data_IF_482723405757
#
_entry.id   IF_482723405757
#
_cell.length_a   1.000
_cell.length_b   1.000
_cell.length_c   1.000
_cell.angle_alpha   90.00
_cell.angle_beta   90.00
_cell.angle_gamma   90.00
#
_symmetry.space_group_name_H-M   'P 1'
#
loop_
_entity.id
_entity.type
_entity.pdbx_description
1 polymer ?
#
# COMPACT_ATOMS: atom_id res chain seq x y z
N UNK A 1 12.94 -7.34 -15.69
CA UNK A 1 11.63 -7.42 -16.29
C UNK A 1 11.74 -7.72 -17.91
N UNK A 2 11.18 -7.87 -18.94
CA UNK A 2 11.45 -8.00 -20.76
C UNK A 2 9.76 -8.02 -20.66
N UNK A 3 9.71 -7.49 -21.98
CA UNK A 3 8.47 -7.67 -23.56
C UNK A 3 7.82 -8.90 -22.73
N UNK A 4 8.04 -10.34 -22.79
CA UNK A 4 7.39 -11.13 -22.07
C UNK A 4 6.90 -11.07 -21.09
N UNK A 5 7.16 -10.63 -20.13
CA UNK A 5 5.96 -10.46 -18.70
C UNK A 5 5.32 -9.42 -18.77
N UNK A 6 5.39 -8.79 -19.78
CA UNK A 6 4.00 -7.83 -20.11
C UNK A 6 3.04 -8.67 -20.56
N UNK A 7 3.26 -9.11 -21.77
CA UNK A 7 2.50 -10.07 -22.31
C UNK A 7 1.72 -11.24 -21.52
N UNK A 8 2.46 -11.77 -20.87
CA UNK A 8 1.72 -12.96 -20.12
C UNK A 8 0.73 -12.37 -19.00
N UNK A 9 1.24 -10.86 -18.61
CA UNK A 9 -0.25 -9.82 -18.03
C UNK A 9 -1.10 -9.45 -18.64
N UNK A 10 -1.01 -9.12 -20.12
CA UNK A 10 -2.01 -9.20 -20.68
C UNK A 10 -2.76 -9.88 -21.41
N UNK A 11 -2.30 -11.34 -21.33
CA UNK A 11 -2.75 -12.97 -21.55
C UNK A 11 -3.98 -13.21 -20.62
N UNK A 12 -3.83 -12.30 -19.54
CA UNK A 12 -4.50 -12.76 -17.74
C UNK A 12 -5.73 -11.48 -18.64
N UNK A 13 -5.64 -10.30 -19.47
CA UNK A 13 -6.94 -9.49 -19.65
C UNK A 13 -6.46 -8.52 -18.17
N UNK A 14 -5.00 -8.14 -17.97
CA UNK A 14 -4.95 -6.75 -17.64
C UNK A 14 -4.34 -5.96 -18.76
N UNK A 15 -4.90 -4.95 -18.85
CA UNK A 15 -4.33 -4.04 -19.85
C UNK A 15 -3.42 -2.71 -19.32
N UNK A 16 -2.52 -2.58 -19.76
CA UNK A 16 -1.47 -1.68 -19.52
C UNK A 16 -0.91 -0.50 -18.71
N UNK A 17 -2.59 0.03 -18.50
CA UNK A 17 -3.10 0.61 -17.39
C UNK A 17 -2.81 -0.21 -15.95
N UNK A 18 -3.41 -1.29 -15.99
CA UNK A 18 -3.94 -2.14 -14.74
C UNK A 18 -2.42 -2.35 -14.47
N UNK A 19 -1.57 -2.76 -15.39
CA UNK A 19 0.03 -3.19 -15.18
C UNK A 19 0.62 -2.04 -14.70
N UNK A 20 0.77 -0.58 -14.93
CA UNK A 20 1.52 0.46 -14.50
C UNK A 20 0.54 0.81 -12.85
N UNK A 21 -0.73 0.71 -13.19
CA UNK A 21 -1.38 0.94 -11.36
C UNK A 21 -0.64 0.24 -10.64
N UNK A 22 -0.67 -1.29 -10.67
CA UNK A 22 0.00 -2.47 -10.65
C UNK A 22 1.64 -2.05 -9.76
N UNK A 23 1.96 -2.08 -10.89
CA UNK A 23 3.31 -1.49 -11.05
C UNK A 23 3.86 -0.44 -9.93
N UNK A 24 3.01 0.82 -9.45
CA UNK A 24 3.32 1.75 -8.77
C UNK A 24 2.99 1.65 -7.36
N UNK A 25 1.75 0.62 -6.89
CA UNK A 25 1.24 0.54 -5.81
C UNK A 25 2.79 -0.49 -5.34
N UNK A 26 2.58 -1.42 -6.13
CA UNK A 26 3.94 -1.92 -5.30
C UNK A 26 5.48 -1.59 -4.70
N UNK A 27 5.41 -0.68 -6.00
CA UNK A 27 6.99 -0.39 -5.96
C UNK A 27 6.77 1.05 -4.85
N UNK A 28 5.56 1.54 -4.52
CA UNK A 28 5.43 2.83 -3.78
C UNK A 28 5.65 1.81 -2.38
N UNK A 29 4.92 0.63 -1.86
CA UNK A 29 4.74 -0.08 -0.27
C UNK A 29 6.25 -1.22 -0.59
N UNK A 30 7.20 -0.89 -1.25
CA UNK A 30 8.37 -1.46 -1.67
C UNK A 30 9.30 -0.37 -0.68
N UNK A 31 9.29 0.50 -1.31
CA UNK A 31 9.86 1.62 -0.61
C UNK A 31 9.62 2.16 0.61
N UNK A 32 7.84 2.67 0.91
CA UNK A 32 8.15 2.97 2.15
C UNK A 32 7.99 2.31 3.01
N UNK A 33 7.23 0.92 3.26
CA UNK A 33 7.78 0.17 4.13
C UNK A 33 9.32 -0.20 4.67
N UNK A 34 10.03 -0.08 3.96
CA UNK A 34 11.42 -0.18 4.14
C UNK A 34 12.14 1.40 5.01
N UNK A 35 11.70 2.44 4.74
CA UNK A 35 12.12 3.38 4.86
C UNK A 35 11.26 4.04 6.22
N UNK A 36 10.33 2.94 6.65
CA UNK A 36 9.00 3.45 8.19
C UNK A 36 10.04 2.53 9.00
N UNK A 37 10.80 1.21 8.58
CA UNK A 37 11.64 0.29 9.25
C UNK A 37 12.83 0.75 9.72
N UNK A 38 13.51 0.96 8.39
CA UNK A 38 14.55 1.71 8.73
C UNK A 38 14.66 2.91 9.53
N UNK A 39 13.98 4.24 9.89
CA UNK A 39 13.53 4.74 10.49
C UNK A 39 12.76 4.46 12.46
N UNK A 40 12.49 3.57 12.18
CA UNK A 40 12.02 2.89 13.56
C UNK A 40 10.15 4.07 13.45
N UNK A 41 9.62 3.87 12.30
CA UNK A 41 8.53 4.77 12.16
C UNK A 41 7.38 3.76 12.77
N UNK A 42 6.57 4.12 13.70
CA UNK A 42 5.86 3.33 14.51
C UNK A 42 4.16 3.65 14.14
N UNK A 43 3.80 2.67 14.25
CA UNK A 43 2.37 2.76 13.33
C UNK A 43 1.67 3.72 14.29
N UNK A 44 0.29 4.52 13.90
CA UNK A 44 -0.79 5.68 14.23
C UNK A 44 -1.77 4.77 14.92
N UNK A 45 -2.06 4.85 16.35
CA UNK A 45 -2.55 4.64 17.24
C UNK A 45 -4.04 4.68 17.00
N UNK A 46 -4.71 5.65 16.32
CA UNK A 46 -5.63 5.40 15.94
C UNK A 46 -6.29 4.79 14.42
N UNK A 47 -5.36 4.15 14.07
CA UNK A 47 -5.41 3.14 13.25
C UNK A 47 -5.18 1.56 13.50
N UNK A 48 -6.58 1.16 13.57
CA UNK A 48 -6.26 -0.26 14.16
C UNK A 48 -5.81 -1.37 13.24
N UNK A 49 -4.78 -2.53 13.66
CA UNK A 49 -4.35 -3.50 12.88
C UNK A 49 -5.64 -4.12 12.12
N UNK A 50 -5.05 -4.32 10.74
CA UNK A 50 -5.73 -4.76 9.46
C UNK A 50 -6.43 -6.24 9.98
N UNK A 51 -7.67 -6.28 9.77
CA UNK A 51 -8.56 -7.25 10.18
C UNK A 51 -8.90 -7.71 11.18
N UNK A 52 -8.55 -6.26 12.59
CA UNK A 52 -9.17 -6.24 13.65
C UNK A 52 -10.64 -5.57 13.61
N UNK A 53 -11.45 -5.67 13.99
CA UNK A 53 -12.96 -5.12 13.83
C UNK A 53 -12.55 -3.59 14.42
N UNK A 54 -13.55 -2.57 14.24
CA UNK A 54 -12.94 -1.27 14.79
C UNK A 54 -13.85 -0.99 16.16
N UNK A 55 -12.64 -1.03 17.22
CA UNK A 55 -13.26 -0.72 18.22
C UNK A 55 -13.00 1.09 18.69
N UNK A 56 -14.32 1.48 17.98
CA UNK A 56 -14.29 2.91 18.29
C UNK A 56 -15.23 2.97 20.15
N UNK A 57 -14.98 4.20 20.59
CA UNK A 57 -16.06 5.04 20.31
C UNK A 57 -14.60 6.73 19.84
N UNK A 58 -15.11 7.21 19.16
CA UNK A 58 -14.00 8.45 18.72
C UNK A 58 -14.54 9.85 19.32
N UNK A 59 -13.38 10.16 19.84
CA UNK A 59 -13.34 12.14 19.73
C UNK A 59 -12.24 12.42 20.84
N UNK A 60 -11.16 12.85 20.12
CA UNK A 60 -10.60 14.37 20.77
C UNK A 60 -9.74 15.16 19.61
N UNK A 61 -10.68 16.09 19.12
CA UNK A 61 -10.45 17.15 18.11
C UNK A 61 -9.32 17.72 19.33
N UNK A 62 -8.07 18.44 19.01
CA UNK A 62 -7.54 19.39 19.31
C UNK A 62 -7.02 19.74 18.14
N UNK A 63 -7.35 20.94 17.77
CA UNK A 63 -7.20 22.31 16.82
C UNK A 63 -6.09 22.88 17.95
N UNK A 64 -4.86 23.09 17.40
CA UNK A 64 -4.11 23.82 17.41
C UNK A 64 -3.03 24.66 16.65
#
# INVERSE_FOLDING_TARGET
MGPANLDALRTMGLDDRAIHDAVQVIAYFNYITRIADALGVEPESFIPPWGEPDQAPKHHHDRT
#
